data_IF_645060457720
#
_entry.id   IF_645060457720
#
_cell.length_a   1.000
_cell.length_b   1.000
_cell.length_c   1.000
_cell.angle_alpha   90.00
_cell.angle_beta   90.00
_cell.angle_gamma   90.00
#
_symmetry.space_group_name_H-M   'P 1'
#
loop_
_entity.id
_entity.type
_entity.pdbx_description
1 polymer ?
#
# COMPACT_ATOMS: atom_id res chain seq x y z
N UNK A 1 21.33 21.30 -16.53
CA UNK A 1 20.93 20.16 -15.32
C UNK A 1 19.58 20.83 -14.83
N UNK A 2 18.63 20.02 -15.51
CA UNK A 2 17.05 20.04 -15.02
C UNK A 2 16.92 19.90 -13.19
N UNK A 3 16.61 20.23 -12.68
CA UNK A 3 16.60 19.79 -11.43
C UNK A 3 15.31 18.75 -11.07
N UNK A 4 15.12 17.90 -10.40
CA UNK A 4 14.22 17.14 -10.06
C UNK A 4 13.05 17.46 -9.51
N UNK A 5 12.86 19.41 -9.35
CA UNK A 5 11.50 19.78 -8.35
C UNK A 5 10.81 20.52 -10.15
N UNK A 6 11.66 20.41 -11.28
CA UNK A 6 11.03 20.87 -12.65
C UNK A 6 9.85 19.72 -12.95
N UNK A 7 10.29 18.52 -12.68
CA UNK A 7 9.06 17.74 -13.26
C UNK A 7 8.18 17.39 -12.40
N UNK A 8 8.06 17.37 -11.14
CA UNK A 8 7.08 17.61 -9.72
C UNK A 8 5.92 18.40 -10.35
N UNK A 9 6.41 19.62 -10.40
CA UNK A 9 5.68 20.48 -11.10
C UNK A 9 4.73 20.44 -11.91
N UNK A 10 5.46 19.84 -13.53
CA UNK A 10 4.71 19.67 -14.02
C UNK A 10 3.66 18.52 -13.94
N UNK A 11 4.11 17.46 -13.18
CA UNK A 11 2.90 16.57 -12.80
C UNK A 11 2.05 16.76 -12.02
N UNK A 12 2.08 17.75 -10.85
CA UNK A 12 0.90 18.75 -10.18
C UNK A 12 -0.02 19.41 -10.66
N UNK A 13 0.46 20.38 -11.85
CA UNK A 13 0.21 21.53 -12.03
C UNK A 13 -1.27 21.02 -12.94
N UNK A 14 -1.53 19.87 -13.57
CA UNK A 14 -2.80 19.67 -14.38
C UNK A 14 -4.02 18.65 -13.29
N UNK A 15 -3.34 18.64 -12.19
CA UNK A 15 -4.67 17.90 -11.52
C UNK A 15 -5.06 18.70 -10.52
N UNK A 16 -4.20 20.11 -9.79
CA UNK A 16 -4.93 21.26 -8.87
C UNK A 16 -6.36 21.71 -9.57
N UNK A 17 -5.74 22.41 -10.92
CA UNK A 17 -7.23 22.56 -11.82
C UNK A 17 -8.51 22.32 -11.87
N UNK A 18 -8.05 20.90 -11.98
CA UNK A 18 -9.43 19.88 -12.49
C UNK A 18 -10.38 19.43 -11.28
N UNK A 19 -8.96 19.30 -9.54
CA UNK A 19 -9.82 19.49 -8.57
C UNK A 19 -10.86 20.27 -8.21
N UNK A 20 -10.45 21.54 -8.52
CA UNK A 20 -11.30 22.99 -8.52
C UNK A 20 -12.32 23.23 -8.81
N UNK A 21 -12.54 22.51 -9.98
CA UNK A 21 -13.60 23.02 -11.28
C UNK A 21 -14.76 21.84 -11.49
N UNK A 22 -14.30 20.71 -9.94
CA UNK A 22 -15.71 19.73 -10.18
C UNK A 22 -15.68 18.79 -11.46
N UNK A 23 -14.36 18.57 -12.33
CA UNK A 23 -14.61 18.68 -13.76
C UNK A 23 -14.01 16.73 -13.39
N UNK A 24 -14.78 15.84 -14.27
CA UNK A 24 -14.16 14.54 -13.79
C UNK A 24 -12.55 14.43 -14.58
N UNK A 25 -12.18 13.58 -13.48
CA UNK A 25 -10.89 13.31 -14.16
C UNK A 25 -10.62 12.74 -15.68
N UNK A 26 -10.58 13.60 -17.02
CA UNK A 26 -10.41 12.59 -17.86
C UNK A 26 -8.87 11.51 -17.78
N UNK A 27 -9.35 10.08 -17.98
CA UNK A 27 -8.80 9.01 -17.45
C UNK A 27 -7.43 9.15 -18.92
N UNK A 28 -5.94 9.96 -18.17
CA UNK A 28 -4.97 9.95 -18.64
C UNK A 28 -4.80 8.20 -19.67
N UNK A 29 -4.85 8.29 -20.55
CA UNK A 29 -4.21 6.83 -21.87
C UNK A 29 -3.24 6.55 -21.30
N UNK A 30 -2.62 5.50 -20.22
CA UNK A 30 -1.35 5.33 -20.34
C UNK A 30 -0.65 4.46 -21.83
N UNK A 31 0.68 5.24 -22.06
CA UNK A 31 1.23 4.76 -23.15
C UNK A 31 0.98 2.65 -23.53
N UNK A 32 0.84 1.96 -22.12
CA UNK A 32 0.85 1.17 -22.66
C UNK A 32 -0.57 0.17 -22.28
N UNK A 33 -1.60 1.16 -22.18
CA UNK A 33 -2.89 0.83 -22.38
C UNK A 33 -3.18 0.19 -20.81
N UNK A 34 -2.29 0.78 -19.34
CA UNK A 34 -2.43 0.06 -18.07
C UNK A 34 -3.45 1.12 -17.67
N UNK A 35 -4.38 0.83 -16.85
CA UNK A 35 -4.89 1.43 -16.09
C UNK A 35 -4.90 0.88 -14.55
N UNK A 36 -4.14 1.47 -13.83
CA UNK A 36 -3.99 1.04 -12.93
C UNK A 36 -4.64 1.87 -11.55
N UNK A 37 -4.88 0.49 -10.32
CA UNK A 37 -5.64 0.95 -9.18
C UNK A 37 -4.89 1.31 -8.02
N UNK A 38 -4.24 1.91 -7.69
CA UNK A 38 -3.37 2.94 -6.87
C UNK A 38 -3.97 3.01 -5.35
N UNK A 39 -3.88 1.50 -4.64
CA UNK A 39 -4.44 1.44 -2.90
C UNK A 39 -3.17 1.80 -1.82
N UNK A 40 -3.71 2.62 -0.95
CA UNK A 40 -3.23 3.18 0.31
C UNK A 40 -3.23 3.00 1.25
N UNK A 41 -2.64 2.54 1.85
CA UNK A 41 -2.26 2.12 3.63
C UNK A 41 -3.93 1.64 4.52
N UNK A 42 -3.94 0.46 4.01
CA UNK A 42 -4.88 -0.57 4.67
C UNK A 42 -4.59 -0.47 6.49
N UNK A 43 -3.61 -0.52 6.94
CA UNK A 43 -3.67 -0.59 8.39
C UNK A 43 -4.56 -1.67 8.68
N UNK A 44 -4.50 -2.68 8.51
CA UNK A 44 -5.41 -4.10 8.90
C UNK A 44 -5.17 -4.23 10.26
N UNK A 45 -5.63 -4.88 10.46
CA UNK A 45 -7.57 -4.90 10.80
C UNK A 45 -8.20 -3.48 11.00
N UNK A 46 -7.63 -2.65 11.02
CA UNK A 46 -7.91 -0.82 11.20
C UNK A 46 -8.49 -0.26 10.31
N UNK A 47 -8.78 -0.77 8.96
CA UNK A 47 -9.13 -0.49 7.71
C UNK A 47 -10.08 0.51 7.98
N UNK A 48 -10.46 1.24 6.79
CA UNK A 48 -11.82 2.36 7.20
C UNK A 48 -12.91 1.78 6.51
N UNK A 49 -14.05 1.65 7.06
CA UNK A 49 -15.04 0.71 6.93
C UNK A 49 -15.77 0.93 5.67
N UNK A 50 -16.08 0.56 4.36
CA UNK A 50 -16.54 0.70 3.04
C UNK A 50 -15.19 1.32 2.38
N UNK A 51 -14.32 1.42 2.26
CA UNK A 51 -13.08 1.63 1.60
C UNK A 51 -12.80 0.15 0.66
N UNK A 52 -12.91 -0.93 0.59
CA UNK A 52 -13.14 -1.75 0.15
C UNK A 52 -13.65 -1.85 -1.07
N UNK A 53 -15.29 -1.40 -0.74
CA UNK A 53 -16.30 -1.25 -1.69
C UNK A 53 -16.08 0.02 -2.98
N UNK A 54 -15.33 1.13 -2.53
CA UNK A 54 -14.87 2.29 -2.75
C UNK A 54 -13.65 1.87 -3.87
N UNK A 55 -13.29 1.28 -3.34
CA UNK A 55 -11.63 1.13 -4.59
C UNK A 55 -12.27 -0.54 -5.58
N UNK A 56 -13.28 -1.16 -5.33
CA UNK A 56 -13.86 -1.98 -6.62
C UNK A 56 -14.94 -1.25 -7.31
N UNK A 57 -15.14 0.16 -6.76
CA UNK A 57 -16.19 0.77 -7.90
C UNK A 57 -15.65 1.30 -8.53
N UNK A 58 -14.40 1.79 -8.10
CA UNK A 58 -12.99 3.20 -8.55
C UNK A 58 -12.43 2.05 -9.69
N UNK A 59 -12.38 0.67 -9.50
CA UNK A 59 -11.57 -0.48 -10.63
C UNK A 59 -12.47 -0.20 -11.50
N UNK A 60 -13.69 -0.82 -11.37
CA UNK A 60 -14.71 -0.85 -12.42
C UNK A 60 -15.20 0.30 -13.30
N UNK A 61 -15.60 1.78 -12.49
CA UNK A 61 -15.40 2.94 -13.14
C UNK A 61 -14.28 3.27 -14.18
N UNK A 62 -13.09 3.17 -13.85
CA UNK A 62 -11.90 3.49 -14.75
C UNK A 62 -11.22 2.33 -15.45
N UNK A 63 -12.04 0.85 -15.30
CA UNK A 63 -11.74 -0.16 -16.12
C UNK A 63 -10.32 -0.17 -15.56
N UNK A 64 -9.67 -0.31 -14.21
CA UNK A 64 -8.56 -1.27 -14.07
C UNK A 64 -8.24 -1.95 -14.62
N UNK A 65 -6.85 -2.42 -15.41
CA UNK A 65 -6.46 -3.90 -15.29
C UNK A 65 -4.89 -4.30 -14.61
N UNK A 66 -4.51 -3.20 -13.84
CA UNK A 66 -3.58 -3.64 -12.65
C UNK A 66 -3.90 -2.75 -11.13
N UNK A 67 -3.62 -3.39 -10.04
CA UNK A 67 -4.02 -3.11 -9.12
C UNK A 67 -2.50 -3.17 -7.93
N UNK A 68 -1.79 -1.79 -7.43
CA UNK A 68 -0.68 -1.81 -6.50
C UNK A 68 -1.13 -1.13 -5.39
N UNK A 69 -1.08 -1.80 -4.24
CA UNK A 69 -0.98 -1.41 -2.92
C UNK A 69 0.53 -0.67 -2.68
N UNK A 70 0.23 0.75 -1.94
CA UNK A 70 1.56 1.41 -1.86
C UNK A 70 2.10 1.17 -0.50
N UNK A 71 1.62 -0.11 0.06
CA UNK A 71 2.58 -0.28 1.71
C UNK A 71 1.38 -0.52 2.40
N UNK A 72 2.11 -0.39 3.79
CA UNK A 72 0.83 -0.84 4.86
C UNK A 72 -0.22 -1.53 5.19
N UNK A 73 -0.45 -2.56 4.51
CA UNK A 73 -0.93 -3.50 4.21
C UNK A 73 -1.32 -3.90 6.14
N UNK A 74 -0.58 -4.45 6.98
CA UNK A 74 -0.66 -4.74 8.43
C UNK A 74 -0.23 -3.06 9.02
N UNK A 75 -1.30 -2.94 10.31
CA UNK A 75 -0.98 -2.16 10.99
C UNK A 75 0.26 -2.38 11.58
N UNK A 76 0.57 -4.05 12.73
CA UNK A 76 1.84 -4.24 13.45
C UNK A 76 1.36 -3.61 14.78
N UNK A 77 0.47 -2.57 15.29
CA UNK A 77 1.19 -1.76 16.04
C UNK A 77 1.10 -2.41 17.65
N UNK A 78 0.36 -3.51 17.72
CA UNK A 78 1.09 -4.54 18.93
C UNK A 78 2.27 -4.85 18.88
N UNK A 79 3.06 -4.65 17.76
CA UNK A 79 4.51 -5.13 17.72
C UNK A 79 5.09 -4.11 17.20
N UNK A 80 4.89 -2.47 17.10
CA UNK A 80 5.38 -1.66 16.97
C UNK A 80 6.59 -1.45 17.86
N UNK A 81 7.45 -0.71 17.63
CA UNK A 81 8.50 0.20 18.45
C UNK A 81 8.46 0.83 19.75
N UNK A 82 6.64 1.44 19.89
CA UNK A 82 6.19 2.05 20.47
C UNK A 82 5.91 1.67 21.73
N UNK A 83 5.73 1.79 22.60
CA UNK A 83 4.96 1.25 23.84
C UNK A 83 3.21 1.12 23.25
N UNK A 84 3.06 -0.28 23.46
CA UNK A 84 1.80 -0.75 23.02
C UNK A 84 0.93 -0.13 24.10
N UNK A 85 -0.46 0.10 23.61
CA UNK A 85 -1.76 0.06 24.57
C UNK A 85 -2.14 -1.06 25.67
N UNK A 86 -2.04 -0.89 27.04
CA UNK A 86 -2.53 -1.84 27.67
C UNK A 86 -3.59 -2.59 27.50
N UNK A 87 -4.69 -1.91 26.91
CA UNK A 87 -6.09 -2.46 26.83
C UNK A 87 -5.80 -2.81 25.51
N UNK A 88 -5.17 -2.90 24.27
CA UNK A 88 -4.77 -3.01 23.06
C UNK A 88 -5.02 -4.42 22.64
N UNK A 89 -5.05 -5.22 21.48
CA UNK A 89 -4.84 -6.56 21.04
C UNK A 89 -3.31 -6.50 21.29
N UNK A 90 -3.46 -7.99 21.22
CA UNK A 90 -1.96 -8.70 21.63
C UNK A 90 -1.82 -9.27 19.78
N UNK A 91 -0.64 -9.06 19.96
CA UNK A 91 0.21 -9.15 18.25
C UNK A 91 -0.52 -10.45 17.72
N UNK A 92 -0.77 -11.36 18.11
CA UNK A 92 -0.98 -12.63 17.45
C UNK A 92 -3.00 -12.32 17.12
N UNK A 93 -3.55 -11.98 18.12
CA UNK A 93 -4.67 -11.52 17.85
C UNK A 93 -5.18 -10.55 16.81
N UNK A 94 -4.21 -9.57 16.72
CA UNK A 94 -3.94 -8.45 15.43
C UNK A 94 -3.85 -9.21 14.34
N UNK A 95 -3.08 -9.59 14.29
CA UNK A 95 -2.34 -10.85 13.13
C UNK A 95 -3.86 -11.13 12.95
N UNK A 96 -4.03 -12.00 13.30
CA UNK A 96 -5.20 -13.22 13.12
C UNK A 96 -6.45 -12.04 12.12
N UNK A 97 -6.73 -11.26 12.85
CA UNK A 97 -8.07 -10.45 12.78
C UNK A 97 -7.91 -9.76 11.38
N UNK A 98 -6.24 -9.30 11.31
CA UNK A 98 -5.74 -8.64 9.77
C UNK A 98 -5.78 -9.92 8.56
N UNK A 99 -4.97 -10.91 8.80
CA UNK A 99 -5.82 -12.03 7.94
C UNK A 99 -6.74 -12.33 7.29
N UNK A 100 -7.75 -12.54 8.22
CA UNK A 100 -9.14 -12.49 7.99
C UNK A 100 -9.98 -10.93 7.20
N UNK A 101 -9.14 -10.03 7.18
CA UNK A 101 -9.72 -8.94 6.62
C UNK A 101 -9.12 -8.91 5.37
N UNK A 102 -7.83 -9.31 4.95
CA UNK A 102 -7.13 -9.40 3.57
C UNK A 102 -7.60 -10.48 2.81
N UNK A 103 -8.33 -11.89 3.55
CA UNK A 103 -8.61 -12.55 2.48
C UNK A 103 -10.01 -11.81 1.48
N UNK A 104 -10.42 -10.66 2.38
CA UNK A 104 -11.99 -10.28 1.41
C UNK A 104 -11.48 -9.37 0.05
N UNK A 105 -9.93 -8.68 0.63
CA UNK A 105 -9.28 -7.81 -0.29
C UNK A 105 -8.71 -8.53 -1.23
N UNK A 106 -8.10 -9.44 -0.95
CA UNK A 106 -7.55 -10.79 -1.85
C UNK A 106 -8.82 -11.50 -2.83
N UNK A 107 -9.69 -11.96 -2.66
CA UNK A 107 -10.66 -11.90 -2.89
C UNK A 107 -11.64 -11.03 -3.92
N UNK A 108 -11.37 -9.71 -3.81
CA UNK A 108 -11.54 -8.50 -4.65
C UNK A 108 -10.75 -8.36 -6.03
N UNK A 109 -9.42 -8.48 -5.54
CA UNK A 109 -8.14 -8.43 -6.41
C UNK A 109 -7.13 -9.67 -6.16
N UNK A 110 -7.37 -10.92 -6.82
CA UNK A 110 -6.72 -11.51 -6.69
C UNK A 110 -5.13 -11.33 -7.10
N UNK A 111 -5.11 -10.69 -7.89
CA UNK A 111 -3.56 -10.46 -8.10
C UNK A 111 -3.46 -8.75 -8.17
N UNK A 112 -2.32 -8.65 -7.30
CA UNK A 112 -2.10 -7.35 -7.04
C UNK A 112 -0.42 -7.01 -7.07
N UNK A 113 0.27 -6.24 -7.52
CA UNK A 113 1.26 -5.67 -6.63
C UNK A 113 1.20 -4.86 -5.10
N UNK A 114 2.25 -5.55 -3.94
CA UNK A 114 2.53 -4.89 -3.10
C UNK A 114 3.63 -4.55 -2.60
N UNK A 115 3.25 -3.10 -2.39
CA UNK A 115 4.72 -2.08 -1.94
C UNK A 115 4.81 -2.40 -0.60
N UNK A 116 6.17 -2.96 -0.37
CA UNK A 116 6.09 -3.24 1.57
C UNK A 116 5.99 -1.85 2.03
N UNK A 117 5.16 -1.71 2.93
CA UNK A 117 5.28 -0.51 4.04
C UNK A 117 6.26 -0.52 5.15
N UNK A 118 6.11 0.73 5.85
CA UNK A 118 6.96 0.68 6.96
C UNK A 118 6.61 -0.02 8.37
N UNK A 119 5.09 0.09 8.32
CA UNK A 119 3.83 -0.73 9.18
C UNK A 119 4.54 -2.56 8.59
N UNK A 120 4.88 -2.93 7.38
CA UNK A 120 5.11 -4.26 6.98
C UNK A 120 6.34 -4.93 7.57
N UNK A 121 7.03 -3.93 7.65
CA UNK A 121 8.49 -4.29 7.71
C UNK A 121 8.64 -4.19 9.40
N UNK A 122 7.78 -4.19 10.12
CA UNK A 122 8.12 -3.77 11.82
C UNK A 122 8.51 -5.00 12.19
N UNK A 123 8.13 -6.37 11.74
CA UNK A 123 8.60 -7.84 12.18
C UNK A 123 10.01 -7.71 11.90
N UNK A 124 10.16 -7.88 10.49
CA UNK A 124 11.37 -8.28 10.05
C UNK A 124 12.18 -7.38 10.50
N UNK A 125 12.38 -5.98 11.23
CA UNK A 125 12.99 -5.25 11.41
C UNK A 125 13.19 -5.47 13.25
N UNK A 126 12.57 -6.23 13.63
CA UNK A 126 12.53 -6.74 15.50
C UNK A 126 12.98 -7.57 15.49
N UNK A 127 13.17 -8.63 13.92
CA UNK A 127 13.77 -9.91 14.21
C UNK A 127 15.85 -9.51 14.05
N UNK A 128 15.93 -8.57 12.90
CA UNK A 128 17.24 -8.42 12.87
C UNK A 128 17.69 -7.55 13.88
N UNK A 129 17.18 -6.89 14.60
CA UNK A 129 17.01 -5.81 16.04
C UNK A 129 17.55 -7.27 16.62
N UNK A 130 16.86 -8.47 17.24
CA UNK A 130 17.33 -9.22 17.34
C UNK A 130 18.03 -10.50 17.60
N UNK A 131 18.92 -10.37 16.30
CA UNK A 131 19.87 -11.01 15.65
C UNK A 131 19.37 -12.53 15.37
N UNK A 132 18.41 -12.45 14.73
CA UNK A 132 16.93 -13.66 14.01
C UNK A 132 17.42 -13.49 12.58
N UNK A 133 17.91 -14.65 11.89
CA UNK A 133 18.11 -14.65 10.19
C UNK A 133 17.10 -14.49 9.87
N UNK A 134 16.57 -13.64 8.93
CA UNK A 134 15.37 -13.45 7.80
C UNK A 134 14.90 -15.21 7.25
N UNK A 135 15.84 -16.33 7.08
CA UNK A 135 15.35 -17.66 6.85
C UNK A 135 14.55 -18.35 7.95
N UNK A 136 14.14 -17.70 9.37
CA UNK A 136 13.45 -17.72 9.86
C UNK A 136 12.04 -17.23 10.06
N UNK A 137 11.62 -16.35 9.04
CA UNK A 137 11.03 -16.00 9.13
C UNK A 137 10.32 -15.98 7.50
N UNK A 138 8.79 -16.54 7.52
CA UNK A 138 8.09 -16.55 6.45
C UNK A 138 8.10 -15.37 5.84
N UNK A 139 7.49 -15.43 4.29
CA UNK A 139 7.50 -14.60 3.74
C UNK A 139 5.76 -13.68 3.71
N UNK A 140 5.66 -12.56 3.13
CA UNK A 140 4.73 -12.17 3.63
C UNK A 140 3.10 -13.08 2.94
N UNK A 141 3.46 -13.28 1.71
CA UNK A 141 1.99 -13.89 1.23
C UNK A 141 1.91 -14.76 2.05
N UNK A 142 2.85 -15.84 2.08
CA UNK A 142 2.35 -17.07 3.18
C UNK A 142 1.96 -17.01 4.46
N UNK A 143 2.24 -16.05 5.05
CA UNK A 143 2.00 -15.44 6.60
C UNK A 143 0.37 -15.26 6.13
N UNK A 144 0.02 -14.40 4.95
CA UNK A 144 -1.40 -13.51 4.93
C UNK A 144 -1.94 -14.46 3.87
N UNK A 145 -1.70 -15.07 2.96
CA UNK A 145 -2.43 -16.71 2.70
C UNK A 145 -2.89 -15.80 1.21
N UNK A 146 -2.03 -15.44 0.68
CA UNK A 146 -2.47 -14.45 -0.89
C UNK A 146 -1.36 -15.47 -1.80
N UNK A 147 -0.92 -15.82 -2.10
CA UNK A 147 -0.12 -16.67 -3.09
C UNK A 147 -0.23 -15.93 -4.31
N UNK A 148 -0.91 -15.26 -4.70
CA UNK A 148 -0.77 -14.41 -5.82
C UNK A 148 -0.22 -13.40 -6.08
N UNK A 149 -0.50 -12.47 -4.90
CA UNK A 149 0.16 -10.80 -4.26
C UNK A 149 1.96 -11.09 -4.55
N UNK A 150 2.33 -10.32 -5.02
CA UNK A 150 4.02 -9.81 -5.40
C UNK A 150 4.32 -8.50 -4.28
N UNK A 151 4.84 -9.04 -3.52
CA UNK A 151 5.40 -8.62 -2.36
C UNK A 151 6.88 -7.74 -2.92
N UNK A 152 7.15 -6.64 -3.28
CA UNK A 152 8.42 -5.79 -3.70
C UNK A 152 8.59 -4.51 -2.62
N UNK A 153 9.78 -3.37 -2.89
CA UNK A 153 10.39 -2.40 -2.55
C UNK A 153 9.43 -1.30 -3.74
N UNK A 154 9.52 -1.68 -4.39
CA UNK A 154 8.49 -0.40 -5.70
C UNK A 154 8.81 -1.39 -6.97
N UNK A 155 7.66 -0.87 -7.46
CA UNK A 155 7.23 -1.14 -9.25
C UNK A 155 7.18 0.16 -10.19
N UNK A 156 7.60 -0.17 -11.19
CA UNK A 156 7.72 1.07 -12.18
C UNK A 156 6.44 0.28 -13.53
N UNK A 157 5.64 1.39 -13.91
CA UNK A 157 4.59 1.13 -14.22
C UNK A 157 4.35 1.94 -15.20
N UNK A 158 4.75 2.00 -16.64
CA UNK A 158 4.20 3.33 -17.83
C UNK A 158 5.02 4.80 -16.87
N UNK A 159 6.46 4.07 -16.98
CA UNK A 159 7.58 5.42 -16.72
C UNK A 159 6.89 6.60 -15.27
N UNK A 160 5.84 5.83 -14.27
CA UNK A 160 5.69 6.02 -13.72
C UNK A 160 6.18 5.00 -11.98
N UNK A 161 7.12 5.44 -11.11
CA UNK A 161 7.36 4.67 -9.46
C UNK A 161 6.52 4.63 -8.91
N UNK A 162 6.26 3.66 -8.14
CA UNK A 162 5.44 3.51 -7.30
C UNK A 162 6.36 2.76 -5.82
N UNK A 163 6.41 3.58 -4.89
CA UNK A 163 6.84 3.14 -4.13
C UNK A 163 5.96 3.40 -2.74
N UNK A 164 6.72 3.10 -1.71
CA UNK A 164 5.96 3.85 -0.13
C UNK A 164 6.74 5.24 0.29
N UNK A 165 6.39 5.86 0.60
CA UNK A 165 6.86 7.21 0.99
C UNK A 165 7.61 6.91 2.27
N UNK A 166 8.74 6.28 2.16
CA UNK A 166 9.41 6.60 4.14
C UNK A 166 9.82 8.02 4.06
N UNK A 167 9.69 7.90 5.32
CA UNK A 167 10.05 8.85 6.34
C UNK A 167 10.61 10.43 5.50
N UNK A 168 9.55 11.07 4.94
CA UNK A 168 10.23 12.22 4.58
C UNK A 168 10.12 13.56 5.98
N UNK A 169 11.28 13.49 7.11
CA UNK A 169 10.99 14.71 7.54
C UNK A 169 10.32 15.72 6.87
N UNK A 170 9.28 16.12 7.21
CA UNK A 170 8.48 17.57 7.01
C UNK A 170 9.07 18.31 7.42
N UNK A 171 10.35 18.99 6.98
CA UNK A 171 11.27 20.16 6.96
C UNK A 171 9.92 21.33 7.22
N UNK A 172 9.96 21.67 8.32
CA UNK A 172 9.08 23.09 8.67
C UNK A 172 9.78 24.68 7.95
#
# INVERSE_FOLDING_TARGET
YKTSNDVFKNAFIGITDDILKGDVIKSVKSKSGKNVLVIGDLHLPFTLEGYLEHCIKVYKKYKCNEVVFIGDIIDNHASSFHIPDADGYSAGYELKLAIQKVKEWYKAFPEATIIIGNHDRIIMRKAQASGLSKMWIKDYADVLGVPNWKFMESIEIDDVLYLHGEGGVART
#
